data_IF_643448336329
#
_entry.id   IF_643448336329
#
_cell.length_a   1.000
_cell.length_b   1.000
_cell.length_c   1.000
_cell.angle_alpha   90.00
_cell.angle_beta   90.00
_cell.angle_gamma   90.00
#
_symmetry.space_group_name_H-M   'P 1'
#
loop_
_entity.id
_entity.type
_entity.pdbx_description
1 polymer ?
2 non-polymer ?
3 water ?
#
# COMPACT_ATOMS: atom_id res chain seq x y z
N UNK A 10 1.67 24.74 -12.99
CA UNK A 10 2.98 24.84 -13.71
C UNK A 10 4.03 23.98 -13.00
N UNK A 11 4.23 24.21 -11.68
CA UNK A 11 5.19 23.38 -10.97
C UNK A 11 4.66 21.98 -10.62
N UNK A 12 3.34 21.77 -10.74
CA UNK A 12 2.73 20.47 -10.43
C UNK A 12 2.06 19.88 -11.67
N UNK A 13 2.58 18.73 -12.10
CA UNK A 13 2.01 18.00 -13.22
C UNK A 13 1.20 16.91 -12.59
N UNK A 14 -0.04 16.78 -13.02
CA UNK A 14 -0.87 15.68 -12.55
C UNK A 14 -0.55 14.53 -13.47
N UNK A 15 -0.16 13.38 -12.91
CA UNK A 15 0.12 12.19 -13.72
C UNK A 15 -1.16 11.42 -14.06
N UNK A 16 -1.15 10.72 -15.19
CA UNK A 16 -2.24 9.79 -15.48
C UNK A 16 -2.17 8.56 -14.53
N UNK A 17 -3.31 7.90 -14.32
CA UNK A 17 -3.40 6.72 -13.45
C UNK A 17 -2.43 5.59 -13.86
N UNK A 18 -2.33 5.27 -15.14
CA UNK A 18 -1.40 4.22 -15.59
C UNK A 18 0.03 4.54 -15.27
N UNK A 19 0.44 5.78 -15.54
CA UNK A 19 1.80 6.25 -15.21
C UNK A 19 2.01 6.12 -13.69
N UNK A 20 1.06 6.65 -12.94
CA UNK A 20 1.10 6.59 -11.48
C UNK A 20 1.31 5.18 -10.94
N UNK A 21 0.49 4.28 -11.41
CA UNK A 21 0.62 2.85 -10.97
C UNK A 21 1.90 2.17 -11.45
N UNK A 22 2.35 2.45 -12.68
CA UNK A 22 3.67 1.92 -13.07
C UNK A 22 4.76 2.42 -12.12
N UNK A 23 4.74 3.71 -11.81
CA UNK A 23 5.82 4.26 -10.99
C UNK A 23 5.73 3.70 -9.57
N UNK A 24 4.53 3.59 -9.06
CA UNK A 24 4.38 2.98 -7.72
C UNK A 24 4.93 1.54 -7.69
N UNK A 25 4.60 0.79 -8.75
CA UNK A 25 5.06 -0.58 -9.03
C UNK A 25 6.58 -0.76 -9.11
N UNK A 26 7.32 0.33 -9.40
CA UNK A 26 8.75 0.27 -9.53
C UNK A 26 9.44 0.37 -8.16
N UNK A 27 8.72 0.67 -7.10
CA UNK A 27 9.36 0.77 -5.79
C UNK A 27 8.88 -0.47 -5.00
N UNK A 28 9.62 -0.84 -3.97
CA UNK A 28 9.15 -1.94 -3.11
C UNK A 28 8.88 -1.49 -1.67
N UNK A 29 9.19 -0.24 -1.35
CA UNK A 29 8.87 0.35 -0.04
C UNK A 29 7.88 1.48 -0.20
N UNK A 30 6.81 1.45 0.60
CA UNK A 30 5.81 2.55 0.62
C UNK A 30 5.41 2.90 2.04
N UNK A 31 4.58 3.92 2.20
CA UNK A 31 4.20 4.37 3.53
C UNK A 31 2.72 4.27 3.71
N UNK A 32 2.31 3.67 4.82
CA UNK A 32 0.91 3.58 5.10
C UNK A 32 0.53 4.70 6.07
N UNK A 33 -0.55 5.44 5.75
CA UNK A 33 -0.98 6.41 6.69
C UNK A 33 -2.27 5.91 7.30
N UNK A 34 -2.27 5.85 8.63
CA UNK A 34 -3.40 5.32 9.36
C UNK A 34 -3.90 6.32 10.35
N UNK A 35 -5.12 6.07 10.80
CA UNK A 35 -5.70 6.92 11.79
C UNK A 35 -6.71 6.25 12.62
N UNK A 36 -6.72 6.61 13.91
CA UNK A 36 -7.86 6.32 14.79
C UNK A 36 -8.39 7.69 15.23
N UNK A 37 -9.50 8.08 14.61
CA UNK A 37 -10.05 9.45 14.68
C UNK A 37 -9.01 10.45 14.19
N UNK A 38 -8.61 11.38 15.05
CA UNK A 38 -7.63 12.41 14.67
C UNK A 38 -6.16 12.11 14.98
N UNK A 39 -5.89 11.08 15.78
CA UNK A 39 -4.51 10.68 15.87
C UNK A 39 -4.19 9.98 14.58
N UNK A 40 -3.08 10.39 14.00
CA UNK A 40 -2.54 9.82 12.76
C UNK A 40 -1.21 9.15 13.02
N UNK A 41 -0.86 8.17 12.20
CA UNK A 41 0.51 7.65 12.19
C UNK A 41 0.83 7.23 10.81
N UNK A 42 2.10 6.99 10.58
CA UNK A 42 2.57 6.62 9.30
C UNK A 42 3.81 5.74 9.47
N UNK A 43 3.88 4.69 8.64
CA UNK A 43 5.02 3.82 8.71
C UNK A 43 5.32 3.17 7.37
N UNK A 44 6.59 2.93 7.10
CA UNK A 44 7.01 2.35 5.81
C UNK A 44 6.80 0.84 5.84
N UNK A 45 6.47 0.26 4.70
CA UNK A 45 6.34 -1.20 4.62
C UNK A 45 6.87 -1.60 3.28
N UNK A 46 7.36 -2.84 3.16
CA UNK A 46 7.59 -3.45 1.83
C UNK A 46 6.23 -3.93 1.30
N UNK A 47 5.92 -3.60 0.06
CA UNK A 47 4.58 -3.87 -0.52
C UNK A 47 4.78 -4.46 -1.93
N UNK A 48 3.70 -5.01 -2.47
CA UNK A 48 3.64 -5.30 -3.89
C UNK A 48 2.28 -4.82 -4.37
N UNK A 49 2.24 -4.35 -5.62
CA UNK A 49 1.01 -4.00 -6.30
C UNK A 49 0.50 -5.22 -7.08
N UNK A 50 -0.76 -5.57 -6.87
CA UNK A 50 -1.41 -6.72 -7.52
C UNK A 50 -2.53 -6.20 -8.43
N UNK A 51 -2.56 -6.70 -9.66
CA UNK A 51 -3.51 -6.26 -10.70
C UNK A 51 -4.65 -7.20 -11.02
N UNK A 52 -4.59 -8.33 -10.32
CA UNK A 52 -5.31 -9.54 -10.72
C UNK A 52 -6.84 -9.51 -10.52
N UNK A 53 -7.35 -8.52 -9.79
CA UNK A 53 -8.80 -8.42 -9.56
C UNK A 53 -9.41 -7.36 -10.47
N UNK A 54 -10.60 -6.87 -10.12
CA UNK A 54 -11.27 -5.82 -10.90
C UNK A 54 -10.65 -4.45 -10.65
N UNK A 55 -10.01 -4.30 -9.50
CA UNK A 55 -9.35 -3.05 -9.15
C UNK A 55 -7.92 -3.31 -8.65
N UNK A 56 -7.05 -2.27 -8.68
CA UNK A 56 -5.70 -2.47 -8.13
C UNK A 56 -5.74 -2.79 -6.64
N UNK A 57 -4.83 -3.65 -6.20
CA UNK A 57 -4.71 -4.03 -4.79
C UNK A 57 -3.26 -3.97 -4.38
N UNK A 58 -3.00 -3.51 -3.17
CA UNK A 58 -1.65 -3.58 -2.58
C UNK A 58 -1.62 -4.57 -1.46
N UNK A 59 -0.59 -5.41 -1.42
CA UNK A 59 -0.37 -6.27 -0.25
C UNK A 59 0.90 -5.89 0.47
N UNK A 60 0.85 -5.97 1.79
CA UNK A 60 2.03 -5.87 2.62
C UNK A 60 1.86 -6.79 3.82
N UNK A 61 2.92 -6.96 4.61
CA UNK A 61 2.88 -7.80 5.78
C UNK A 61 2.96 -7.01 7.03
N UNK A 62 2.32 -7.52 8.08
CA UNK A 62 2.44 -6.97 9.41
C UNK A 62 2.86 -8.06 10.39
N UNK A 63 4.06 -7.93 10.96
CA UNK A 63 4.45 -8.80 12.07
C UNK A 63 3.69 -8.40 13.32
N UNK A 66 4.08 -6.05 17.00
CA UNK A 66 4.37 -4.70 16.46
C UNK A 66 3.18 -3.73 16.53
N UNK A 67 1.95 -4.25 16.42
CA UNK A 67 0.72 -3.43 16.57
C UNK A 67 0.75 -2.11 15.77
N UNK A 68 1.44 -2.11 14.64
CA UNK A 68 1.45 -0.98 13.72
C UNK A 68 0.13 -0.81 12.98
N UNK A 69 -0.35 -1.87 12.30
CA UNK A 69 -1.72 -1.87 11.73
C UNK A 69 -2.60 -2.81 12.53
N UNK A 70 -3.51 -2.23 13.30
CA UNK A 70 -4.34 -2.92 14.29
C UNK A 70 -5.80 -2.82 13.83
N UNK A 71 -6.68 -3.74 14.25
CA UNK A 71 -8.09 -3.64 13.84
C UNK A 71 -8.82 -2.38 14.34
N UNK A 72 -8.26 -1.70 15.36
CA UNK A 72 -8.89 -0.47 15.88
C UNK A 72 -8.54 0.78 15.12
N UNK A 73 -7.55 0.69 14.25
CA UNK A 73 -7.32 1.75 13.26
C UNK A 73 -8.46 1.71 12.25
N UNK A 74 -8.85 2.85 11.75
CA UNK A 74 -9.82 2.86 10.70
C UNK A 74 -9.30 1.97 9.53
N UNK A 75 -10.19 1.29 8.81
CA UNK A 75 -9.75 0.57 7.61
C UNK A 75 -9.37 1.54 6.50
N UNK A 76 -9.79 2.81 6.64
CA UNK A 76 -9.53 3.84 5.64
C UNK A 76 -8.10 4.37 5.82
N UNK A 77 -7.31 4.27 4.75
CA UNK A 77 -5.87 4.53 4.80
C UNK A 77 -5.44 5.31 3.57
N UNK A 78 -4.22 5.85 3.62
CA UNK A 78 -3.56 6.24 2.40
C UNK A 78 -2.33 5.41 2.28
N UNK A 79 -1.87 5.22 1.06
CA UNK A 79 -0.60 4.55 0.80
C UNK A 79 0.18 5.40 -0.18
N UNK A 80 1.44 5.68 0.15
CA UNK A 80 2.21 6.61 -0.59
C UNK A 80 3.59 6.06 -0.95
N UNK A 81 3.99 6.37 -2.18
CA UNK A 81 5.34 6.12 -2.67
C UNK A 81 5.83 7.45 -3.26
N UNK A 82 7.13 7.79 -3.10
CA UNK A 82 7.70 8.95 -3.77
C UNK A 82 9.16 8.75 -4.20
N UNK A 83 9.67 9.79 -4.89
CA UNK A 83 11.10 10.01 -5.29
C UNK A 83 11.37 11.44 -5.66
N UNK A 84 12.28 12.04 -4.91
CA UNK A 84 12.38 13.45 -4.85
C UNK A 84 13.86 13.84 -4.81
N UNK A 85 14.13 15.15 -4.85
CA UNK A 85 15.48 15.71 -5.03
C UNK A 85 15.62 17.08 -4.38
N UNK A 88 13.70 18.28 -8.73
CA UNK A 88 12.39 17.72 -9.13
C UNK A 88 12.01 16.46 -8.35
N UNK A 89 10.76 15.99 -8.48
CA UNK A 89 10.40 14.63 -8.04
C UNK A 89 8.97 14.20 -8.39
N UNK A 90 8.52 13.08 -7.85
CA UNK A 90 7.13 12.58 -8.03
C UNK A 90 6.67 11.86 -6.79
N UNK A 91 5.34 11.79 -6.62
CA UNK A 91 4.75 10.96 -5.58
C UNK A 91 3.46 10.39 -6.11
N UNK A 92 3.07 9.24 -5.58
CA UNK A 92 1.80 8.62 -5.93
C UNK A 92 1.14 8.34 -4.56
N UNK A 93 -0.11 8.76 -4.43
CA UNK A 93 -0.93 8.52 -3.21
C UNK A 93 -2.12 7.66 -3.61
N UNK A 94 -2.26 6.54 -2.93
CA UNK A 94 -3.47 5.76 -3.07
C UNK A 94 -4.40 6.02 -1.88
N UNK A 95 -5.70 6.23 -2.15
CA UNK A 95 -6.69 6.16 -1.09
C UNK A 95 -7.34 4.79 -1.11
N UNK A 96 -7.52 4.17 0.07
CA UNK A 96 -8.20 2.90 0.07
C UNK A 96 -8.59 2.39 1.43
N UNK A 97 -8.97 1.11 1.45
CA UNK A 97 -9.34 0.43 2.69
C UNK A 97 -8.48 -0.79 2.88
N UNK A 98 -7.89 -0.89 4.08
CA UNK A 98 -6.91 -1.95 4.35
C UNK A 98 -7.56 -3.01 5.27
N UNK A 99 -7.38 -4.29 4.93
CA UNK A 99 -7.89 -5.38 5.74
C UNK A 99 -6.86 -6.49 5.83
N UNK A 100 -6.75 -7.11 7.01
CA UNK A 100 -5.99 -8.39 7.14
C UNK A 100 -6.62 -9.44 6.22
N UNK A 101 -5.87 -10.35 5.57
CA UNK A 101 -6.41 -11.18 4.41
C UNK A 101 -7.49 -12.35 4.57
N UNK A 102 -7.36 -13.18 5.59
CA UNK A 102 -8.40 -14.21 5.88
C UNK A 102 -8.62 -15.40 4.92
N UNK A 103 -8.83 -15.16 3.61
CA UNK A 103 -9.03 -16.23 2.63
C UNK A 103 -7.72 -17.12 2.36
N UNK A 104 -7.73 -18.37 2.87
CA UNK A 104 -6.64 -19.34 2.67
C UNK A 104 -6.09 -19.26 1.25
N UNK A 105 -6.98 -19.26 0.25
CA UNK A 105 -6.54 -19.02 -1.15
C UNK A 105 -5.88 -17.65 -1.40
N UNK A 106 -6.33 -16.61 -0.71
CA UNK A 106 -5.77 -15.27 -0.98
C UNK A 106 -4.37 -15.03 -0.33
N UNK A 107 -4.19 -15.36 0.96
CA UNK A 107 -2.84 -15.49 1.56
C UNK A 107 -1.78 -16.24 0.69
N UNK A 108 -2.20 -17.38 0.14
CA UNK A 108 -1.37 -18.21 -0.72
C UNK A 108 -0.96 -17.48 -2.02
N UNK A 109 -1.96 -16.90 -2.67
CA UNK A 109 -1.79 -15.96 -3.77
C UNK A 109 -0.86 -14.75 -3.44
N UNK A 110 -1.12 -14.05 -2.34
CA UNK A 110 -0.26 -12.92 -1.93
C UNK A 110 1.22 -13.35 -1.77
N UNK A 111 1.42 -14.58 -1.30
CA UNK A 111 2.75 -15.15 -1.10
C UNK A 111 3.54 -15.47 -2.39
N UNK A 112 2.92 -15.30 -3.56
CA UNK A 112 3.60 -15.59 -4.83
C UNK A 112 4.04 -14.30 -5.53
N UNK A 113 3.74 -13.17 -4.90
CA UNK A 113 3.91 -11.87 -5.53
C UNK A 113 5.31 -11.25 -5.40
N UNK A 114 6.19 -11.89 -4.64
CA UNK A 114 7.59 -11.46 -4.53
C UNK A 114 7.90 -10.43 -3.45
N UNK A 115 7.17 -10.45 -2.33
CA UNK A 115 7.57 -9.64 -1.17
C UNK A 115 8.83 -10.23 -0.57
N UNK A 116 9.68 -9.39 0.01
CA UNK A 116 10.93 -9.88 0.58
C UNK A 116 10.70 -10.85 1.77
N UNK A 117 11.28 -12.06 1.72
CA UNK A 117 11.11 -12.95 2.88
C UNK A 117 11.58 -12.33 4.21
N UNK A 118 10.84 -12.58 5.27
CA UNK A 118 11.27 -12.14 6.59
C UNK A 118 12.13 -13.22 7.28
N UNK A 119 12.51 -12.97 8.53
CA UNK A 119 13.09 -14.03 9.35
C UNK A 119 12.01 -15.12 9.53
N UNK A 120 12.37 -16.39 9.23
CA UNK A 120 11.45 -17.54 9.19
C UNK A 120 10.70 -17.85 10.50
N UNK A 121 10.93 -17.04 11.53
CA UNK A 121 10.36 -17.27 12.86
C UNK A 121 9.23 -16.30 13.19
N UNK A 122 9.30 -15.10 12.62
CA UNK A 122 8.28 -14.08 12.83
C UNK A 122 6.97 -14.51 12.16
N UNK A 123 5.95 -14.82 12.96
CA UNK A 123 4.59 -14.99 12.43
C UNK A 123 4.13 -13.62 11.91
N UNK A 124 3.23 -13.64 10.93
CA UNK A 124 2.78 -12.41 10.28
C UNK A 124 1.42 -12.59 9.62
N UNK A 125 0.80 -11.48 9.21
CA UNK A 125 -0.35 -11.55 8.34
C UNK A 125 -0.08 -10.68 7.13
N UNK A 126 -0.69 -10.98 6.00
CA UNK A 126 -0.77 -10.05 4.88
C UNK A 126 -1.88 -9.04 5.16
N UNK A 127 -1.74 -7.81 4.71
CA UNK A 127 -2.83 -6.84 4.74
C UNK A 127 -3.04 -6.53 3.26
N UNK A 128 -4.30 -6.46 2.82
CA UNK A 128 -4.68 -6.06 1.47
C UNK A 128 -5.27 -4.66 1.52
N UNK A 129 -4.83 -3.80 0.61
CA UNK A 129 -5.47 -2.50 0.41
C UNK A 129 -6.29 -2.54 -0.87
N UNK A 130 -7.59 -2.32 -0.75
CA UNK A 130 -8.45 -2.16 -1.89
C UNK A 130 -8.41 -0.67 -2.25
N UNK A 131 -7.92 -0.37 -3.45
CA UNK A 131 -7.66 0.99 -3.89
C UNK A 131 -8.89 1.64 -4.48
N UNK A 132 -9.26 2.78 -3.91
CA UNK A 132 -10.43 3.58 -4.33
C UNK A 132 -9.99 4.68 -5.31
N UNK A 133 -8.79 5.23 -5.09
CA UNK A 133 -8.28 6.39 -5.87
C UNK A 133 -6.76 6.34 -6.01
N UNK A 134 -6.28 6.89 -7.12
CA UNK A 134 -4.84 6.92 -7.41
C UNK A 134 -4.56 8.38 -7.72
N UNK A 135 -3.60 8.99 -7.04
CA UNK A 135 -3.20 10.35 -7.43
C UNK A 135 -1.72 10.45 -7.62
N UNK A 136 -1.27 10.79 -8.82
CA UNK A 136 0.17 10.90 -9.01
C UNK A 136 0.49 12.33 -9.31
N UNK A 137 1.63 12.80 -8.84
CA UNK A 137 2.02 14.18 -9.12
C UNK A 137 3.50 14.19 -9.40
N UNK A 138 3.93 15.06 -10.29
CA UNK A 138 5.31 15.36 -10.44
C UNK A 138 5.44 16.84 -10.13
N UNK A 139 6.52 17.15 -9.44
CA UNK A 139 6.86 18.50 -9.01
C UNK A 139 8.16 18.94 -9.67
N UNK A 140 8.17 20.08 -10.38
CA UNK A 140 9.38 20.65 -10.95
C UNK A 140 9.58 22.11 -10.53
X LIG B 1 9.86 5.15 -1.62
X LIG B 1 8.65 4.84 -1.67
X LIG B 1 10.79 4.34 -1.85
X LIG B 1 10.23 6.59 -1.29
#
# INVERSE_FOLDING_TARGET
SNAMMGIMSDPITILDSSDSLSRLSSESVGRLVVHRKDDLDIFPVNFVLDYSAEQPRVYFRTAEGTKLFSVNLNSDVLFEVDRFDDAEGWSVVLKGNAYVVRDTEEARHADTLGLKPWLPTLKYNFVRIDVREVSGRAFVFGEEPERY
ACY C O OXT CH3
#
